data_IF_070786849000
#
_entry.id   IF_070786849000
#
_cell.length_a   1.000
_cell.length_b   1.000
_cell.length_c   1.000
_cell.angle_alpha   90.00
_cell.angle_beta   90.00
_cell.angle_gamma   90.00
#
_symmetry.space_group_name_H-M   'P 1'
#
loop_
_entity.id
_entity.type
_entity.pdbx_description
1 polymer ?
#
# COMPACT_ATOMS: atom_id res chain seq x y z
N UNK A 1 19.61 62.42 16.90
CA UNK A 1 18.56 61.62 16.68
C UNK A 1 19.01 60.39 17.02
N UNK A 2 18.42 59.88 17.98
CA UNK A 2 18.34 58.38 18.69
C UNK A 2 17.15 57.43 17.46
N UNK A 3 17.43 56.24 17.96
CA UNK A 3 17.04 55.30 17.68
C UNK A 3 16.28 54.60 16.73
N UNK A 4 16.67 53.16 16.23
CA UNK A 4 16.20 51.75 16.85
C UNK A 4 16.72 50.71 15.73
N UNK A 5 17.22 49.67 16.86
CA UNK A 5 17.79 48.46 16.55
C UNK A 5 16.37 47.61 16.59
N UNK A 6 16.41 46.87 15.26
CA UNK A 6 15.49 45.86 15.21
C UNK A 6 15.67 44.61 16.13
N UNK A 7 15.14 44.52 17.24
CA UNK A 7 14.88 43.15 17.76
C UNK A 7 14.30 42.09 17.38
N UNK A 8 14.94 41.15 17.01
CA UNK A 8 14.64 39.59 16.44
C UNK A 8 14.32 39.11 17.63
N UNK A 9 12.70 39.14 17.51
CA UNK A 9 11.93 38.22 18.54
C UNK A 9 11.92 37.36 18.22
N UNK A 10 12.39 36.31 19.03
CA UNK A 10 12.47 34.74 19.24
C UNK A 10 11.41 34.80 19.36
N UNK A 11 10.43 34.00 17.97
CA UNK A 11 9.21 33.45 18.29
C UNK A 11 8.93 31.85 18.18
N UNK A 12 8.26 31.10 19.09
CA UNK A 12 8.66 30.26 18.84
C UNK A 12 9.12 29.05 17.64
N UNK A 13 9.38 28.31 17.75
CA UNK A 13 10.57 27.47 17.08
C UNK A 13 9.44 26.25 17.13
N UNK A 14 9.13 26.00 18.04
CA UNK A 14 7.73 24.92 18.33
C UNK A 14 6.81 25.38 17.50
N UNK A 15 6.15 26.23 16.78
CA UNK A 15 5.04 26.21 16.47
C UNK A 15 5.45 26.23 14.64
N UNK A 16 6.49 26.71 14.72
CA UNK A 16 7.39 26.31 13.74
C UNK A 16 7.50 25.22 13.02
N UNK A 17 7.87 24.25 13.35
CA UNK A 17 7.88 22.95 13.31
C UNK A 17 6.62 22.17 12.96
N UNK A 18 5.85 22.47 14.17
CA UNK A 18 4.08 22.05 13.73
C UNK A 18 3.65 22.50 12.77
N UNK A 19 3.64 23.33 12.36
CA UNK A 19 3.37 23.98 10.94
C UNK A 19 3.81 23.16 10.24
N UNK A 20 4.58 22.66 9.86
CA UNK A 20 5.93 22.29 8.90
C UNK A 20 5.37 20.91 8.46
N UNK A 21 4.94 20.49 9.55
CA UNK A 21 4.99 18.61 9.68
C UNK A 21 3.51 18.64 9.18
N UNK A 22 2.70 19.41 9.52
CA UNK A 22 0.99 19.34 9.14
C UNK A 22 1.22 20.05 7.60
N UNK A 23 1.78 20.70 7.00
CA UNK A 23 2.36 20.96 5.87
C UNK A 23 2.61 19.66 4.97
N UNK A 24 3.66 19.62 5.68
CA UNK A 24 4.28 18.18 4.93
C UNK A 24 3.27 17.33 4.85
N UNK A 25 2.42 16.92 5.86
CA UNK A 25 1.42 15.68 6.12
C UNK A 25 0.06 15.96 4.54
N UNK A 26 -0.17 17.46 4.70
CA UNK A 26 -1.02 17.54 3.70
C UNK A 26 -0.04 17.82 1.95
N UNK A 27 0.82 17.75 1.77
CA UNK A 27 1.35 17.28 0.44
C UNK A 27 1.91 15.91 0.45
N UNK A 28 1.93 14.98 1.06
CA UNK A 28 1.74 13.63 0.94
C UNK A 28 0.52 13.41 0.25
N UNK A 29 -0.59 13.84 0.54
CA UNK A 29 -1.87 13.70 0.24
C UNK A 29 -2.93 13.64 -1.13
N UNK A 30 -1.45 14.26 -2.05
CA UNK A 30 -1.27 14.32 -3.51
C UNK A 30 -0.89 12.97 -4.47
N UNK A 31 -0.99 12.28 -4.04
CA UNK A 31 -0.24 10.94 -4.83
C UNK A 31 -1.46 9.74 -5.01
N UNK A 32 -2.42 9.97 -5.71
CA UNK A 32 -3.39 9.18 -6.42
C UNK A 32 -4.45 10.03 -6.88
N UNK A 33 -4.18 10.87 -7.89
CA UNK A 33 -5.15 10.84 -8.84
C UNK A 33 -4.80 10.59 -10.45
N UNK A 34 -4.21 9.23 -10.17
CA UNK A 34 -4.94 8.49 -11.82
C UNK A 34 -6.35 8.50 -11.70
N UNK A 35 -6.95 8.14 -12.53
CA UNK A 35 -8.23 7.10 -12.70
C UNK A 35 -8.26 5.85 -12.27
N UNK A 36 -7.18 5.58 -11.43
CA UNK A 36 -6.79 3.94 -10.84
C UNK A 36 -8.37 3.40 -10.89
N UNK A 37 -8.81 2.79 -11.90
CA UNK A 37 -10.31 1.87 -11.88
C UNK A 37 -10.38 0.87 -10.41
N UNK A 38 -8.52 0.91 -10.08
CA UNK A 38 -8.31 -0.18 -8.88
C UNK A 38 -7.96 0.51 -7.75
N UNK A 39 -9.21 0.68 -6.73
CA UNK A 39 -9.16 1.76 -5.26
C UNK A 39 -8.84 0.37 -4.49
N UNK A 40 -7.26 0.89 -3.69
CA UNK A 40 -6.83 0.24 -2.61
C UNK A 40 -6.88 0.32 -1.50
N UNK A 41 -8.44 0.67 -0.94
CA UNK A 41 -9.36 0.45 -0.15
C UNK A 41 -10.53 -1.25 -0.52
N UNK A 42 -10.69 -1.27 -1.75
CA UNK A 42 -11.13 -2.04 -2.21
C UNK A 42 -10.71 -3.16 -1.96
N UNK A 43 -9.15 -3.51 -2.70
CA UNK A 43 -8.13 -3.95 -2.82
C UNK A 43 -8.10 -5.14 -1.51
N UNK A 44 -7.81 -3.89 -0.57
CA UNK A 44 -7.32 -4.08 0.89
C UNK A 44 -8.23 -4.60 1.72
N UNK A 45 -9.16 -4.35 1.48
CA UNK A 45 -10.72 -5.24 2.23
C UNK A 45 -11.43 -6.37 1.66
N UNK A 46 -10.76 -6.70 0.43
CA UNK A 46 -11.48 -7.88 0.01
C UNK A 46 -10.02 -9.07 0.27
N UNK A 47 -8.64 -8.34 0.05
CA UNK A 47 -7.89 -9.19 0.34
C UNK A 47 -7.70 -9.62 2.31
N UNK A 48 -8.12 -8.34 2.91
CA UNK A 48 -8.28 -9.41 4.33
C UNK A 48 -9.05 -10.50 4.82
N UNK A 49 -9.73 -10.89 3.75
CA UNK A 49 -10.08 -12.67 3.82
C UNK A 49 -8.94 -13.56 3.71
N UNK A 50 -7.72 -13.20 3.38
CA UNK A 50 -6.52 -13.98 3.34
C UNK A 50 -5.53 -13.86 4.43
N UNK A 51 -6.14 -13.13 5.58
CA UNK A 51 -4.93 -12.48 6.39
C UNK A 51 -4.73 -14.01 7.16
N UNK A 52 -6.07 -14.92 7.76
CA UNK A 52 -5.53 -15.54 8.43
C UNK A 52 -4.24 -16.76 7.41
N UNK A 53 -4.51 -17.17 6.20
CA UNK A 53 -3.68 -17.42 5.41
C UNK A 53 -2.44 -17.57 5.92
N UNK A 54 -2.35 -16.11 5.35
CA UNK A 54 -0.83 -15.34 5.60
C UNK A 54 -0.09 -15.30 6.89
N UNK A 55 -0.82 -15.44 7.70
CA UNK A 55 -0.24 -15.23 8.82
C UNK A 55 -0.35 -16.31 9.65
N UNK A 56 -1.13 -17.51 9.93
CA UNK A 56 -1.26 -19.07 10.26
C UNK A 56 -1.21 -19.54 9.50
N UNK A 57 -1.73 -19.88 8.29
CA UNK A 57 -1.70 -21.08 7.03
C UNK A 57 -2.62 -22.16 7.32
N UNK A 58 -2.53 -23.03 6.64
CA UNK A 58 -3.38 -24.20 6.06
C UNK A 58 -3.66 -23.52 5.03
N UNK A 59 -5.13 -24.07 4.51
CA UNK A 59 -5.72 -23.73 3.00
C UNK A 59 -6.33 -21.95 3.10
N UNK A 60 -6.50 -21.52 1.77
CA UNK A 60 -6.53 -20.32 1.99
C UNK A 60 -8.28 -20.25 1.84
N UNK A 61 -9.21 -19.88 2.43
CA UNK A 61 -10.69 -19.77 2.66
C UNK A 61 -11.11 -18.89 0.97
N UNK A 62 -12.53 -19.84 0.71
CA UNK A 62 -12.66 -19.61 -0.45
C UNK A 62 -13.37 -18.28 -0.75
N UNK A 63 -13.44 -17.75 0.32
CA UNK A 63 -13.40 -15.91 0.13
C UNK A 63 -11.84 -15.02 -0.16
N UNK A 64 -11.17 -15.63 0.06
CA UNK A 64 -9.68 -15.35 -0.31
C UNK A 64 -9.53 -15.45 -1.35
N UNK A 65 -9.96 -16.91 -1.82
CA UNK A 65 -9.48 -17.07 -3.38
C UNK A 65 -9.75 -16.22 -4.29
N UNK A 66 -11.72 -16.21 -3.95
CA UNK A 66 -12.41 -15.04 -4.85
C UNK A 66 -11.49 -14.00 -4.84
N UNK A 67 -11.31 -13.35 -3.80
CA UNK A 67 -10.79 -11.85 -3.82
C UNK A 67 -9.53 -12.19 -4.34
N UNK A 68 -8.46 -13.09 -4.87
CA UNK A 68 -6.83 -13.00 -5.25
C UNK A 68 -7.44 -13.53 -7.12
N UNK A 69 -8.79 -14.12 -7.09
CA UNK A 69 -9.05 -14.40 -8.82
C UNK A 69 -9.59 -13.20 -9.00
N UNK A 70 -10.64 -12.54 -8.54
CA UNK A 70 -11.11 -11.15 -9.14
C UNK A 70 -10.05 -9.94 -9.27
N UNK A 71 -8.72 -10.10 -8.12
CA UNK A 71 -8.05 -8.87 -8.54
C UNK A 71 -7.26 -9.71 -9.51
N UNK A 72 -7.20 -10.79 -10.18
CA UNK A 72 -5.71 -11.06 -10.89
C UNK A 72 -7.11 -10.78 -12.23
N UNK A 73 -8.22 -11.24 -12.20
CA UNK A 73 -9.23 -10.71 -13.51
C UNK A 73 -9.05 -9.41 -13.86
N UNK A 74 -9.54 -8.34 -12.87
CA UNK A 74 -10.10 -6.98 -12.86
C UNK A 74 -8.25 -6.23 -13.69
N UNK A 75 -7.20 -6.93 -13.39
CA UNK A 75 -5.59 -6.33 -13.77
C UNK A 75 -5.18 -6.84 -15.22
N UNK A 76 -6.36 -8.30 -15.41
CA UNK A 76 -5.53 -8.92 -16.72
C UNK A 76 -4.93 -8.00 -17.88
N UNK A 77 -6.02 -6.97 -18.27
CA UNK A 77 -5.98 -6.53 -19.63
C UNK A 77 -4.89 -5.26 -19.53
N UNK A 78 -4.77 -4.68 -18.36
CA UNK A 78 -4.00 -3.53 -17.39
C UNK A 78 -2.35 -3.37 -16.71
N UNK A 79 -1.47 -2.97 -17.31
CA UNK A 79 -0.26 -3.26 -16.72
C UNK A 79 -0.24 -1.76 -15.61
N UNK A 80 -0.62 -0.90 -15.93
CA UNK A 80 -1.02 0.33 -14.94
C UNK A 80 -1.91 0.33 -13.79
N UNK A 81 -2.90 -0.79 -13.72
CA UNK A 81 -3.24 -1.59 -13.15
C UNK A 81 -3.07 -2.31 -12.25
N UNK A 82 -2.19 -3.59 -12.64
CA UNK A 82 -1.36 -4.52 -11.91
C UNK A 82 -0.53 -3.71 -11.17
N UNK A 83 0.30 -2.66 -11.17
CA UNK A 83 1.08 -1.51 -11.11
C UNK A 83 0.48 -0.85 -9.47
N UNK A 84 -0.26 -0.72 -9.92
CA UNK A 84 -0.95 -0.09 -8.88
C UNK A 84 -2.46 -1.04 -8.11
N UNK A 85 -2.03 -2.21 -7.66
CA UNK A 85 -2.95 -3.28 -7.30
C UNK A 85 -1.25 -3.88 -6.58
N UNK A 86 -0.56 -4.14 -7.31
CA UNK A 86 0.80 -4.39 -5.87
C UNK A 86 0.93 -3.42 -5.14
N UNK A 87 1.10 -2.34 -5.31
CA UNK A 87 0.98 -0.99 -4.68
C UNK A 87 -0.16 -0.65 -3.06
N UNK A 88 -0.55 -1.54 -3.62
CA UNK A 88 -2.28 -1.34 -2.34
C UNK A 88 -2.05 -2.52 -1.80
N UNK A 89 -1.44 -3.87 -2.78
CA UNK A 89 -1.12 -5.03 -1.38
C UNK A 89 -0.02 -4.94 -0.58
N UNK A 90 1.13 -4.23 -0.89
CA UNK A 90 2.65 -3.77 -0.35
C UNK A 90 2.34 -3.22 0.71
N UNK A 91 1.11 -1.93 0.26
CA UNK A 91 0.62 -1.77 1.59
C UNK A 91 -0.22 -2.01 2.63
N UNK A 92 -1.26 -3.31 2.37
CA UNK A 92 -1.98 -3.92 3.19
C UNK A 92 -0.84 -4.94 4.21
N UNK A 93 0.36 -5.57 3.32
CA UNK A 93 1.32 -6.59 3.62
C UNK A 93 2.32 -5.81 5.11
N UNK A 94 2.52 -4.38 4.93
CA UNK A 94 2.88 -3.68 5.84
C UNK A 94 2.45 -3.08 6.90
N UNK A 95 1.40 -3.48 7.15
CA UNK A 95 0.00 -3.32 8.02
C UNK A 95 0.03 -3.98 8.83
N UNK A 96 -0.20 -5.50 8.33
CA UNK A 96 -0.24 -6.94 8.86
C UNK A 96 1.21 -7.06 9.76
N UNK A 97 2.74 -6.14 9.29
CA UNK A 97 3.61 -6.01 10.03
C UNK A 97 4.19 -7.82 9.95
N UNK A 98 5.22 -7.92 11.20
CA UNK A 98 5.93 -8.83 10.98
C UNK A 98 5.25 -10.48 11.60
N UNK A 99 3.94 -10.32 11.20
CA UNK A 99 3.10 -11.60 11.32
C UNK A 99 2.74 -12.23 10.27
N UNK A 100 3.37 -11.85 8.78
CA UNK A 100 3.01 -12.14 7.72
C UNK A 100 4.10 -13.13 6.92
N UNK A 101 4.11 -14.44 6.47
CA UNK A 101 4.59 -15.15 6.17
C UNK A 101 5.03 -14.98 4.76
N UNK A 102 6.12 -14.57 4.49
CA UNK A 102 6.66 -14.07 3.25
C UNK A 102 6.29 -15.31 2.29
N UNK A 103 6.67 -16.66 2.35
CA UNK A 103 6.44 -17.84 1.58
C UNK A 103 4.99 -18.09 1.20
N UNK A 104 4.03 -17.94 2.47
CA UNK A 104 2.98 -17.91 2.35
C UNK A 104 2.23 -16.99 1.03
N UNK A 105 2.46 -15.40 1.33
CA UNK A 105 2.33 -14.54 0.04
C UNK A 105 2.90 -14.95 -1.34
N UNK A 106 3.76 -15.19 -1.33
CA UNK A 106 4.12 -15.80 -2.72
C UNK A 106 3.39 -17.17 -2.92
N UNK A 107 3.05 -18.17 -2.06
CA UNK A 107 2.18 -19.10 -2.54
C UNK A 107 0.62 -19.19 -2.93
N UNK A 108 0.53 -18.23 -1.99
CA UNK A 108 -1.33 -17.57 -2.23
C UNK A 108 -1.78 -17.84 -3.54
N UNK A 109 -1.70 -16.97 -4.77
CA UNK A 109 -1.57 -17.28 -5.68
C UNK A 109 -1.58 -18.32 -6.50
N UNK A 110 -0.63 -19.02 -6.63
CA UNK A 110 -0.88 -20.88 -7.08
C UNK A 110 -1.55 -21.09 -5.84
N UNK A 111 -1.92 -21.49 -4.88
CA UNK A 111 -2.96 -21.96 -3.73
C UNK A 111 -4.15 -21.50 -4.30
N UNK A 112 -4.39 -20.76 -4.92
CA UNK A 112 -6.26 -20.01 -5.38
C UNK A 112 -5.80 -20.48 -6.52
N UNK A 113 -5.28 -21.01 -7.63
CA UNK A 113 -5.16 -21.69 -8.74
C UNK A 113 -5.28 -20.31 -9.87
N UNK A 114 -4.61 -19.54 -9.55
CA UNK A 114 -3.73 -17.97 -10.31
C UNK A 114 -2.54 -18.33 -10.83
N UNK A 115 -2.34 -18.42 -12.15
CA UNK A 115 -0.68 -18.08 -12.57
C UNK A 115 -0.52 -16.83 -12.95
N UNK A 116 0.52 -16.44 -12.22
CA UNK A 116 0.78 -14.68 -12.49
C UNK A 116 1.88 -14.68 -13.48
N UNK A 117 2.96 -15.95 -13.44
CA UNK A 117 3.95 -15.90 -14.53
C UNK A 117 4.84 -15.05 -13.47
N UNK A 118 5.06 -14.27 -12.72
CA UNK A 118 6.14 -14.27 -11.36
C UNK A 118 5.74 -14.20 -10.08
N UNK A 119 6.25 -13.81 -9.39
CA UNK A 119 6.33 -14.52 -7.70
C UNK A 119 5.64 -12.43 -6.90
N UNK A 120 4.52 -13.01 -6.46
CA UNK A 120 4.32 -11.61 -5.38
C UNK A 120 5.39 -11.88 -4.04
N UNK A 121 5.44 -10.74 -3.11
CA UNK A 121 6.49 -10.96 -2.20
C UNK A 121 6.44 -9.81 -1.13
N UNK A 122 6.36 -9.19 -0.27
CA UNK A 122 6.54 -8.18 0.51
C UNK A 122 7.01 -7.33 0.24
N UNK A 123 8.42 -7.15 -0.60
CA UNK A 123 9.34 -6.59 -0.92
C UNK A 123 9.68 -6.45 -2.52
N UNK A 124 8.61 -7.15 -3.20
CA UNK A 124 8.06 -7.09 -4.69
C UNK A 124 8.68 -5.57 -5.00
N UNK A 125 9.41 -5.19 -6.24
CA UNK A 125 9.37 -3.89 -6.63
C UNK A 125 8.26 -3.67 -8.28
N UNK A 126 7.41 -3.37 -7.49
CA UNK A 126 5.86 -3.15 -8.37
C UNK A 126 6.37 -2.75 -9.68
N UNK A 127 7.29 -1.56 -9.91
CA UNK A 127 7.24 -1.12 -11.02
C UNK A 127 7.61 -2.26 -12.24
N UNK A 128 8.31 -3.51 -11.91
CA UNK A 128 8.66 -4.83 -12.63
C UNK A 128 7.90 -5.79 -13.40
N UNK A 129 6.14 -4.92 -12.51
CA UNK A 129 5.86 -6.48 -12.81
C UNK A 129 4.82 -6.22 -14.24
N UNK A 130 5.10 -7.36 -15.08
CA UNK A 130 4.87 -7.50 -16.52
C UNK A 130 3.53 -6.71 -17.16
#
# INVERSE_FOLDING_TARGET
>A
MSPTTHKLKGSSVKGVVVSVWFAACLLTMLSAMGDAVISCSTVQNDLMACAFYVIFGGSPSGSCCSAVQSLYWTTASSRSDRIAACHCIKSLLSSLGSSVDPSRVAALPRDCNVNLGYSVSININCASIP
#
